data_IF_701141465826
#
_entry.id   IF_701141465826
#
_cell.length_a   1.000
_cell.length_b   1.000
_cell.length_c   1.000
_cell.angle_alpha   90.00
_cell.angle_beta   90.00
_cell.angle_gamma   90.00
#
_symmetry.space_group_name_H-M   'P 1'
#
loop_
_entity.id
_entity.type
_entity.pdbx_description
1 polymer ?
#
# COMPACT_ATOMS: atom_id res chain seq x y z
N UNK A 1 -21.71 32.17 29.32
CA UNK A 1 -19.85 32.51 29.34
C UNK A 1 -20.01 31.52 30.72
N UNK A 2 -19.72 29.94 30.52
CA UNK A 2 -18.87 29.09 31.29
C UNK A 2 -17.93 29.25 31.69
N UNK A 3 -17.03 29.03 32.31
CA UNK A 3 -15.39 29.07 32.84
C UNK A 3 -14.85 27.51 32.94
N UNK A 4 -15.88 26.60 33.00
CA UNK A 4 -15.32 25.18 33.31
C UNK A 4 -14.88 24.63 31.87
N UNK A 5 -14.38 25.07 30.62
CA UNK A 5 -13.95 24.14 29.78
C UNK A 5 -12.46 24.02 29.56
N UNK A 6 -11.54 24.50 30.43
CA UNK A 6 -10.21 24.81 29.90
C UNK A 6 -9.26 23.40 30.34
N UNK A 7 -9.30 22.25 30.98
CA UNK A 7 -8.60 21.20 31.17
C UNK A 7 -9.15 20.37 30.92
N UNK A 8 -9.39 19.91 29.95
CA UNK A 8 -9.36 18.28 29.02
C UNK A 8 -7.94 18.48 28.86
N UNK A 9 -7.38 17.52 29.94
CA UNK A 9 -6.12 16.68 30.00
C UNK A 9 -5.34 16.66 28.53
N UNK A 10 -4.53 17.02 27.90
CA UNK A 10 -4.41 16.21 26.76
C UNK A 10 -3.43 14.49 26.96
N UNK A 11 -4.17 13.48 26.17
CA UNK A 11 -3.81 12.32 26.49
C UNK A 11 -2.08 12.33 26.91
N UNK A 12 -1.89 11.70 27.86
CA UNK A 12 -0.33 11.60 28.07
C UNK A 12 0.17 10.81 26.65
N UNK A 13 1.35 11.59 26.32
CA UNK A 13 1.94 10.71 24.91
C UNK A 13 2.32 9.68 25.51
N UNK A 14 1.94 8.46 25.12
CA UNK A 14 2.85 7.30 25.26
C UNK A 14 3.74 6.70 25.13
N UNK A 15 4.35 6.72 26.62
CA UNK A 15 6.03 6.64 26.15
C UNK A 15 6.77 5.84 24.80
N UNK A 16 7.22 6.60 24.29
CA UNK A 16 8.20 6.10 22.91
C UNK A 16 8.68 4.82 23.54
N UNK A 17 8.85 3.57 22.79
CA UNK A 17 9.66 2.25 23.19
C UNK A 17 11.10 3.16 22.31
N UNK A 18 12.30 2.16 22.92
CA UNK A 18 13.32 2.73 22.88
C UNK A 18 13.81 2.23 21.45
N UNK A 19 12.91 1.18 20.70
CA UNK A 19 13.12 0.94 19.06
C UNK A 19 11.66 -0.01 19.04
N UNK A 20 11.60 0.30 18.07
CA UNK A 20 10.45 -0.91 16.96
C UNK A 20 10.88 -2.10 16.51
N UNK A 21 10.24 -2.75 15.79
CA UNK A 21 10.12 -4.14 15.43
C UNK A 21 10.10 -3.63 14.18
N UNK A 22 10.85 -4.27 13.14
CA UNK A 22 11.37 -3.91 11.88
C UNK A 22 10.30 -4.96 11.16
N UNK A 23 9.34 -4.59 10.33
CA UNK A 23 8.83 -4.82 8.92
C UNK A 23 10.00 -4.56 7.42
N UNK A 24 10.25 -5.49 6.88
CA UNK A 24 11.15 -5.51 6.29
C UNK A 24 10.08 -4.97 5.00
N UNK A 25 9.99 -3.78 3.71
CA UNK A 25 8.94 -3.50 2.92
C UNK A 25 9.35 -4.39 1.85
N UNK A 26 10.13 -5.27 1.37
CA UNK A 26 10.41 -6.25 0.53
C UNK A 26 10.25 -7.41 0.58
N UNK A 27 10.35 -8.36 1.78
CA UNK A 27 9.87 -9.36 2.22
C UNK A 27 8.65 -9.53 3.25
N UNK A 28 8.52 -8.70 4.02
CA UNK A 28 7.62 -8.57 5.21
C UNK A 28 8.23 -9.42 6.35
N UNK A 29 9.09 -9.90 6.28
CA UNK A 29 9.61 -10.36 7.57
C UNK A 29 9.63 -9.45 8.78
N UNK A 30 9.27 -10.03 9.59
CA UNK A 30 9.24 -8.89 10.98
C UNK A 30 10.67 -9.17 11.95
N UNK A 31 10.95 -8.61 12.19
CA UNK A 31 12.58 -8.95 13.32
C UNK A 31 12.83 -7.72 14.04
N UNK A 32 13.63 -8.00 15.21
CA UNK A 32 13.97 -6.60 16.07
C UNK A 32 15.60 -5.89 15.60
N UNK A 33 15.95 -4.78 15.67
CA UNK A 33 16.59 -4.00 14.72
C UNK A 33 18.05 -4.68 15.08
N UNK A 34 18.42 -5.61 16.24
CA UNK A 34 19.37 -6.45 16.20
C UNK A 34 19.78 -7.37 15.42
N UNK A 35 18.82 -8.31 14.80
CA UNK A 35 18.82 -9.06 13.94
C UNK A 35 19.61 -8.06 12.80
N UNK A 36 19.47 -7.11 12.22
CA UNK A 36 20.00 -6.60 11.26
C UNK A 36 21.76 -6.67 10.47
N UNK A 37 21.76 -7.13 9.56
CA UNK A 37 22.90 -7.24 9.02
C UNK A 37 23.21 -6.41 8.44
N UNK A 38 24.60 -5.75 7.59
CA UNK A 38 25.24 -5.14 7.49
C UNK A 38 25.77 -5.53 6.15
N UNK A 39 26.40 -4.74 5.06
CA UNK A 39 27.08 -5.09 4.07
C UNK A 39 28.37 -4.15 4.21
N UNK A 40 28.97 -4.60 4.01
CA UNK A 40 30.85 -4.07 3.56
C UNK A 40 30.82 -3.21 2.89
N UNK A 41 31.80 -2.22 3.51
CA UNK A 41 31.84 -0.80 2.58
C UNK A 41 33.04 -1.10 1.42
N UNK A 42 33.66 -2.08 1.33
CA UNK A 42 35.07 -2.24 0.79
C UNK A 42 35.36 -4.69 0.53
N UNK A 43 35.62 -4.52 -0.12
CA UNK A 43 36.33 -6.16 -0.16
C UNK A 43 37.76 -6.20 -0.85
N UNK A 44 37.90 -7.03 -0.41
CA UNK A 44 39.45 -7.29 -0.36
C UNK A 44 39.42 -9.07 -0.93
N UNK A 45 40.59 -9.25 -1.50
CA UNK A 45 40.97 -10.37 -2.31
C UNK A 45 41.87 -11.20 -1.04
N UNK A 46 42.70 -11.07 -0.14
CA UNK A 46 43.57 -11.29 0.92
C UNK A 46 42.73 -11.91 1.80
N UNK A 47 41.20 -11.69 2.43
CA UNK A 47 40.58 -12.04 3.34
C UNK A 47 39.37 -12.78 2.88
N UNK A 48 38.84 -14.05 2.71
CA UNK A 48 37.84 -14.78 2.25
C UNK A 48 36.32 -14.06 3.12
N UNK A 49 37.16 -13.62 4.30
CA UNK A 49 35.45 -12.97 4.92
C UNK A 49 34.84 -11.63 4.54
N UNK A 50 35.94 -11.35 3.32
CA UNK A 50 35.47 -9.95 2.59
C UNK A 50 35.74 -9.89 1.19
N UNK A 51 36.49 -10.99 0.27
CA UNK A 51 36.31 -11.08 -0.82
C UNK A 51 34.65 -10.83 -1.43
N UNK A 52 34.84 -10.27 -2.91
CA UNK A 52 33.23 -10.13 -3.33
C UNK A 52 32.82 -11.45 -3.38
N UNK A 53 31.70 -12.11 -3.36
CA UNK A 53 31.18 -13.03 -3.06
C UNK A 53 29.91 -12.75 -3.89
N UNK A 54 28.72 -14.52 -4.10
CA UNK A 54 27.32 -14.23 -4.25
C UNK A 54 26.69 -13.82 -2.48
N UNK A 55 25.56 -13.19 -2.85
CA UNK A 55 24.69 -13.26 -1.92
C UNK A 55 23.39 -14.15 -2.25
N UNK A 56 23.39 -15.43 -1.63
CA UNK A 56 23.08 -16.53 -1.73
C UNK A 56 20.94 -15.76 -1.44
N UNK A 57 21.15 -15.07 0.22
CA UNK A 57 19.72 -14.69 0.41
C UNK A 57 18.52 -13.46 -0.83
N UNK A 58 20.22 -12.48 -0.98
CA UNK A 58 19.95 -11.89 -2.41
C UNK A 58 18.80 -12.28 -3.48
N UNK A 59 20.20 -13.38 -3.90
CA UNK A 59 20.00 -13.90 -5.32
C UNK A 59 18.45 -14.76 -5.34
N UNK A 60 18.06 -15.42 -4.22
CA UNK A 60 16.92 -16.46 -3.36
C UNK A 60 15.99 -15.26 -3.41
N UNK A 61 15.85 -13.77 -3.25
CA UNK A 61 15.08 -13.17 -3.80
C UNK A 61 14.74 -12.71 -4.84
N UNK A 62 15.69 -12.33 -5.58
CA UNK A 62 15.69 -11.69 -7.05
C UNK A 62 15.03 -12.83 -7.72
N UNK A 63 15.94 -14.13 -7.74
CA UNK A 63 14.83 -15.08 -8.38
C UNK A 63 13.41 -15.45 -8.73
N UNK A 64 12.61 -14.72 -7.49
CA UNK A 64 10.89 -15.14 -7.19
C UNK A 64 11.08 -13.95 -8.33
N UNK A 65 11.23 -13.06 -8.37
CA UNK A 65 11.01 -12.03 -9.21
C UNK A 65 11.68 -12.15 -10.95
N UNK A 66 11.63 -12.75 -11.32
CA UNK A 66 12.63 -13.19 -12.44
C UNK A 66 13.56 -12.30 -12.75
N UNK A 67 14.52 -11.64 -11.55
CA UNK A 67 15.72 -11.06 -11.91
C UNK A 67 16.52 -11.90 -11.67
N UNK A 68 18.26 -11.49 -12.93
CA UNK A 68 19.75 -12.08 -12.84
C UNK A 68 19.67 -12.23 -11.86
N UNK A 69 21.09 -12.73 -11.21
CA UNK A 69 21.70 -12.83 -10.19
C UNK A 69 22.42 -12.02 -10.28
N UNK A 70 22.78 -11.59 -8.58
CA UNK A 70 24.08 -10.46 -8.65
C UNK A 70 25.41 -11.21 -8.22
N UNK A 71 26.45 -11.29 -8.71
CA UNK A 71 27.52 -12.07 -8.54
C UNK A 71 28.46 -10.69 -7.98
N UNK A 72 29.44 -10.63 -7.57
CA UNK A 72 30.57 -9.96 -6.99
C UNK A 72 30.25 -8.94 -6.09
N UNK A 73 29.19 -9.60 -5.43
CA UNK A 73 28.49 -8.42 -3.83
C UNK A 73 29.94 -8.72 -2.88
N UNK A 74 29.64 -6.90 -2.02
CA UNK A 74 30.92 -7.25 -0.51
C UNK A 74 29.64 -8.14 0.39
N UNK A 75 30.90 -8.97 1.01
CA UNK A 75 30.74 -9.37 2.23
C UNK A 75 28.91 -8.79 3.09
N UNK A 76 28.35 -9.85 3.40
CA UNK A 76 27.68 -9.32 4.74
C UNK A 76 28.04 -9.91 5.80
N UNK A 77 28.14 -8.97 7.02
CA UNK A 77 28.46 -8.69 7.98
C UNK A 77 27.84 -8.84 9.25
N UNK A 78 27.79 -9.85 10.39
CA UNK A 78 27.09 -9.95 11.16
C UNK A 78 26.79 -8.98 12.62
N UNK A 79 26.74 -8.31 13.04
CA UNK A 79 26.20 -7.91 14.51
C UNK A 79 27.55 -8.87 15.25
N UNK A 80 26.75 -9.72 15.34
CA UNK A 80 27.17 -10.85 16.49
C UNK A 80 29.05 -11.47 16.92
N UNK A 81 29.43 -11.08 15.02
CA UNK A 81 30.73 -10.87 15.09
C UNK A 81 31.45 -10.38 15.41
N UNK A 82 31.24 -8.79 15.19
CA UNK A 82 31.55 -7.43 15.59
C UNK A 82 31.37 -6.64 17.16
N UNK A 83 32.71 -6.52 17.67
CA UNK A 83 32.68 -5.94 19.01
C UNK A 83 31.83 -4.64 18.87
N UNK A 84 31.12 -4.75 20.46
CA UNK A 84 30.37 -3.83 20.97
C UNK A 84 30.64 -2.52 20.56
N UNK A 85 31.84 -2.35 20.86
CA UNK A 85 33.22 -0.81 21.19
C UNK A 85 32.91 -0.87 19.33
N UNK A 86 32.70 -1.29 18.60
CA UNK A 86 32.96 -0.95 16.90
C UNK A 86 31.39 -0.79 16.14
N UNK A 87 30.14 -0.92 17.17
CA UNK A 87 29.52 -0.82 16.85
C UNK A 87 28.38 0.81 16.98
N UNK A 88 27.80 1.40 15.95
CA UNK A 88 27.76 2.95 15.68
C UNK A 88 25.91 2.49 16.05
N UNK A 89 25.50 3.61 17.08
CA UNK A 89 24.01 2.93 17.64
C UNK A 89 23.51 5.24 17.25
N UNK A 90 22.22 5.23 16.67
CA UNK A 90 21.61 6.23 17.11
C UNK A 90 20.30 5.93 17.44
N UNK A 91 19.80 6.37 18.60
CA UNK A 91 18.21 6.17 18.83
C UNK A 91 18.09 4.68 19.54
N UNK A 92 18.99 4.40 20.21
CA UNK A 92 19.09 3.11 20.71
C UNK A 92 19.42 1.60 19.38
N UNK A 93 19.10 2.19 18.30
CA UNK A 93 19.37 1.16 17.10
C UNK A 93 20.84 1.04 16.34
N UNK A 94 20.81 0.06 15.85
CA UNK A 94 22.23 0.01 15.61
C UNK A 94 22.13 0.35 14.16
N UNK A 95 22.81 1.51 13.61
CA UNK A 95 23.11 2.17 12.52
C UNK A 95 24.48 1.81 11.53
N UNK A 96 25.37 1.56 12.21
CA UNK A 96 26.32 1.37 11.30
C UNK A 96 27.52 0.41 11.60
N UNK A 97 28.41 -0.20 11.76
CA UNK A 97 29.33 -1.28 12.09
C UNK A 97 30.88 -1.06 11.34
N UNK A 98 31.92 -0.28 12.19
CA UNK A 98 33.53 -0.31 11.90
C UNK A 98 33.70 -1.83 11.98
N UNK A 99 34.26 -2.22 11.10
CA UNK A 99 34.66 -3.66 10.37
C UNK A 99 35.96 -3.40 11.22
N UNK A 100 36.71 -4.76 11.01
CA UNK A 100 37.92 -5.51 11.56
C UNK A 100 39.26 -4.34 11.15
N UNK A 101 38.79 -3.75 9.69
CA UNK A 101 39.98 -2.93 9.05
C UNK A 101 39.83 -1.45 9.45
N UNK A 102 38.85 -1.45 10.35
CA UNK A 102 38.47 0.07 10.53
C UNK A 102 38.01 0.85 9.78
N UNK A 103 36.93 0.14 8.61
CA UNK A 103 35.73 0.53 7.85
C UNK A 103 34.97 0.84 8.01
N UNK A 104 34.45 2.19 8.20
CA UNK A 104 32.51 2.54 8.48
C UNK A 104 31.79 1.87 7.49
N UNK A 105 30.67 0.99 7.62
CA UNK A 105 29.41 0.44 6.49
C UNK A 105 28.10 1.08 7.58
N UNK A 106 27.39 1.93 6.43
CA UNK A 106 25.60 2.05 7.24
C UNK A 106 24.63 1.28 6.17
N UNK A 107 25.34 0.29 5.35
CA UNK A 107 24.08 -0.27 4.55
C UNK A 107 23.22 -1.45 5.66
N UNK A 108 22.69 -1.00 5.73
CA UNK A 108 21.84 -2.14 6.88
C UNK A 108 21.13 -3.02 6.05
N UNK A 109 20.69 -4.35 6.32
CA UNK A 109 20.00 -4.89 5.35
C UNK A 109 19.50 -5.79 5.97
N UNK A 110 18.24 -5.93 5.09
CA UNK A 110 16.90 -7.13 5.88
C UNK A 110 17.83 -8.80 6.07
N UNK A 111 18.11 -9.36 7.06
CA UNK A 111 18.45 -10.68 7.65
C UNK A 111 17.67 -11.81 6.67
N UNK A 112 16.73 -11.35 6.23
CA UNK A 112 15.78 -12.54 5.44
C UNK A 112 16.21 -12.48 3.72
N UNK A 113 16.24 -11.36 3.77
CA UNK A 113 16.30 -10.90 2.10
C UNK A 113 17.67 -10.32 1.65
N UNK A 114 18.11 -9.86 2.86
CA UNK A 114 19.89 -8.80 2.12
C UNK A 114 19.15 -7.50 1.13
N UNK A 115 18.16 -6.96 0.85
CA UNK A 115 17.72 -6.25 0.40
C UNK A 115 17.98 -4.78 1.90
N UNK A 116 18.36 -3.84 1.31
CA UNK A 116 18.65 -2.73 1.77
C UNK A 116 17.45 -1.72 2.62
N UNK A 117 17.69 -1.61 4.04
CA UNK A 117 16.31 -1.54 4.71
C UNK A 117 16.61 0.49 4.77
N UNK A 118 15.49 0.94 4.82
CA UNK A 118 15.25 2.21 5.29
C UNK A 118 15.73 2.83 6.12
N UNK A 119 16.82 3.69 6.15
CA UNK A 119 17.62 4.35 7.21
C UNK A 119 17.01 4.34 8.69
N UNK A 120 15.48 4.90 8.51
CA UNK A 120 14.95 5.17 9.89
C UNK A 120 14.41 3.82 10.26
N UNK A 121 14.59 2.41 9.54
CA UNK A 121 14.11 1.32 10.19
C UNK A 121 14.24 0.80 11.45
N UNK A 122 13.64 0.34 12.37
CA UNK A 122 13.75 0.55 13.37
C UNK A 122 13.40 1.80 14.85
N UNK A 123 14.21 2.36 14.45
CA UNK A 123 13.62 3.82 15.19
C UNK A 123 12.49 4.47 15.21
N UNK A 124 11.75 4.47 14.41
CA UNK A 124 9.94 4.66 13.68
C UNK A 124 9.52 3.36 13.74
N UNK A 125 8.06 3.26 13.87
CA UNK A 125 7.19 2.17 13.80
C UNK A 125 6.65 2.09 12.21
N UNK A 126 7.26 0.56 11.99
CA UNK A 126 6.79 0.36 9.90
C UNK A 126 5.75 0.39 10.35
N UNK A 127 5.24 1.38 9.38
CA UNK A 127 3.71 1.70 8.87
C UNK A 127 3.37 1.50 7.64
N UNK A 128 3.32 0.59 7.25
CA UNK A 128 3.31 -0.50 6.17
C UNK A 128 1.94 -0.02 5.80
N UNK A 129 1.21 0.60 4.81
CA UNK A 129 -0.23 0.23 3.63
C UNK A 129 -0.31 -0.51 2.65
N UNK A 130 -0.92 -1.50 3.12
CA UNK A 130 -0.97 -2.81 1.59
C UNK A 130 -2.31 -2.57 0.56
N UNK A 131 -1.74 -2.53 -0.15
CA UNK A 131 -3.36 -2.78 -1.49
C UNK A 131 -3.64 -3.96 -1.99
N UNK A 132 -4.44 -4.54 -1.69
CA UNK A 132 -5.29 -5.80 -1.95
C UNK A 132 -6.10 -5.94 -3.01
N UNK A 133 -6.67 -6.72 -3.60
CA UNK A 133 -7.68 -6.67 -4.74
C UNK A 133 -7.66 -8.13 -5.46
N UNK A 134 -8.46 -8.39 -6.24
CA UNK A 134 -8.28 -9.81 -7.54
C UNK A 134 -7.57 -8.90 -8.61
N UNK A 135 -7.64 -10.25 -9.73
CA UNK A 135 -6.82 -10.20 -10.87
C UNK A 135 -8.16 -8.76 -11.44
N UNK A 136 -7.54 -7.54 -12.67
CA UNK A 136 -8.01 -6.55 -13.39
C UNK A 136 -8.65 -5.56 -12.43
N UNK A 137 -9.22 -5.68 -11.49
CA UNK A 137 -9.85 -4.36 -10.35
C UNK A 137 -8.84 -2.70 -10.95
N UNK A 138 -7.81 -3.17 -10.87
CA UNK A 138 -7.53 -2.02 -11.52
C UNK A 138 -6.28 -1.00 -10.47
N UNK A 139 -5.78 -2.18 -9.81
CA UNK A 139 -4.50 -2.15 -8.34
C UNK A 139 -3.85 -1.05 -9.32
N UNK A 140 -3.04 -1.59 -10.43
CA UNK A 140 -1.83 -0.77 -11.08
C UNK A 140 -2.26 0.81 -11.25
N UNK A 141 -3.30 0.82 -11.84
CA UNK A 141 -3.77 2.25 -12.51
C UNK A 141 -4.28 3.45 -11.29
N UNK A 142 -5.23 2.46 -10.35
CA UNK A 142 -4.88 3.12 -8.87
C UNK A 142 -3.88 3.51 -8.53
N UNK A 143 -2.83 2.81 -8.35
CA UNK A 143 -1.30 2.84 -7.69
C UNK A 143 -1.08 3.80 -7.97
N UNK A 144 -0.86 4.11 -9.48
CA UNK A 144 -0.30 5.13 -10.66
C UNK A 144 -0.64 6.38 -10.21
N UNK A 145 -2.01 6.27 -10.37
CA UNK A 145 -2.97 7.76 -10.01
C UNK A 145 -2.59 8.26 -8.74
N UNK A 146 -2.78 7.28 -7.76
CA UNK A 146 -2.62 7.69 -6.24
C UNK A 146 -1.22 8.55 -5.56
N UNK A 147 -0.43 7.69 -6.02
CA UNK A 147 1.00 7.98 -6.42
C UNK A 147 1.57 9.77 -6.69
N UNK A 148 0.76 9.57 -7.98
CA UNK A 148 1.01 11.03 -8.92
C UNK A 148 -0.06 11.85 -8.18
N UNK A 149 -1.07 11.59 -7.82
CA UNK A 149 -1.64 12.40 -7.25
C UNK A 149 -1.38 13.22 -5.22
N UNK A 150 -0.57 12.35 -4.67
CA UNK A 150 -0.17 12.25 -3.89
C UNK A 150 1.21 13.52 -3.67
N UNK A 151 2.45 13.00 -5.05
CA UNK A 151 3.34 13.57 -5.09
C UNK A 151 3.05 15.13 -5.53
N UNK A 152 1.89 15.20 -6.26
CA UNK A 152 1.81 16.46 -6.75
C UNK A 152 0.90 17.69 -6.10
N UNK A 153 0.05 16.93 -5.48
CA UNK A 153 -1.05 17.71 -4.67
C UNK A 153 -1.04 17.70 -2.81
N UNK A 154 -1.47 15.91 -2.63
CA UNK A 154 -1.68 15.64 -1.40
C UNK A 154 -0.62 15.95 -0.81
N UNK A 155 0.04 15.58 -0.67
CA UNK A 155 1.53 15.52 0.15
C UNK A 155 1.82 17.57 1.01
N UNK A 156 1.44 18.11 -0.10
CA UNK A 156 1.97 19.38 0.20
C UNK A 156 0.68 19.99 1.19
N UNK A 157 -0.29 19.60 0.98
CA UNK A 157 -1.70 20.20 1.73
C UNK A 157 -1.25 19.36 3.41
N UNK A 158 -0.92 18.25 3.36
CA UNK A 158 -0.42 18.03 5.03
C UNK A 158 1.01 17.97 5.23
N UNK A 159 1.60 19.06 4.53
CA UNK A 159 2.88 19.60 4.79
C UNK A 159 4.06 18.19 5.09
N UNK A 160 4.21 17.02 3.54
CA UNK A 160 4.73 16.24 3.33
C UNK A 160 5.00 16.21 2.23
N UNK A 161 6.21 15.04 2.01
CA UNK A 161 6.70 14.97 0.65
C UNK A 161 6.09 13.44 0.67
N UNK A 162 5.89 13.15 -0.40
CA UNK A 162 5.58 11.60 -1.40
C UNK A 162 7.47 11.14 -2.02
N UNK A 163 7.80 10.21 -1.58
CA UNK A 163 9.29 9.78 -2.39
C UNK A 163 8.86 7.87 -2.50
N UNK A 164 9.92 8.21 -3.50
CA UNK A 164 10.44 6.72 -4.09
C UNK A 164 11.51 6.57 -3.24
N UNK A 165 11.62 5.19 -2.30
CA UNK A 165 12.59 4.54 -1.43
C UNK A 165 14.25 5.03 -2.19
N UNK A 166 14.39 4.78 -3.68
CA UNK A 166 15.49 4.72 -4.35
C UNK A 166 15.18 5.83 -5.43
N UNK A 167 16.29 5.83 -6.32
CA UNK A 167 16.46 6.52 -7.54
C UNK A 167 16.08 5.43 -8.80
N UNK A 168 16.01 4.23 -7.88
CA UNK A 168 15.80 3.20 -8.80
C UNK A 168 14.19 2.65 -9.73
N UNK A 169 13.61 2.91 -7.92
CA UNK A 169 12.27 2.69 -7.96
C UNK A 169 11.55 4.15 -9.05
N UNK A 170 12.20 4.89 -8.50
CA UNK A 170 11.39 6.41 -9.11
C UNK A 170 11.74 6.16 -10.60
N UNK A 171 12.86 5.91 -11.35
CA UNK A 171 12.97 5.94 -12.98
C UNK A 171 11.74 4.72 -13.11
N UNK A 172 11.82 3.21 -12.63
CA UNK A 172 10.79 2.20 -13.10
C UNK A 172 9.48 2.83 -13.18
N UNK A 173 9.23 3.34 -11.79
CA UNK A 173 7.81 3.99 -11.66
C UNK A 173 7.75 4.96 -12.85
N UNK A 174 8.89 6.37 -12.93
CA UNK A 174 8.25 7.04 -14.06
C UNK A 174 7.70 6.55 -15.44
N UNK A 175 9.15 5.60 -15.80
CA UNK A 175 8.97 4.84 -16.79
C UNK A 175 8.10 4.02 -17.28
N UNK A 176 7.29 2.81 -16.75
CA UNK A 176 6.57 1.89 -16.80
C UNK A 176 4.92 2.46 -16.88
N UNK A 177 4.74 3.45 -15.72
CA UNK A 177 3.43 3.51 -14.74
C UNK A 177 3.17 5.15 -15.01
N UNK A 178 3.97 6.06 -14.86
CA UNK A 178 3.48 7.34 -14.94
C UNK A 178 3.73 7.82 -16.25
N UNK A 179 4.51 7.90 -16.95
CA UNK A 179 5.02 8.40 -18.27
C UNK A 179 3.15 8.04 -19.31
N UNK A 180 3.70 6.34 -19.49
CA UNK A 180 2.33 5.68 -20.05
C UNK A 180 0.55 6.62 -19.64
N UNK A 181 0.67 6.70 -18.95
CA UNK A 181 -0.68 7.04 -17.91
C UNK A 181 -0.76 8.33 -18.33
N UNK A 182 -0.35 9.31 -17.69
CA UNK A 182 -0.37 10.90 -17.60
C UNK A 182 0.18 11.65 -18.50
N UNK A 183 1.87 11.56 -18.86
CA UNK A 183 1.94 11.92 -20.31
C UNK A 183 1.14 11.57 -21.38
N UNK A 184 1.59 10.06 -21.52
CA UNK A 184 1.08 9.47 -23.19
C UNK A 184 -0.15 9.18 -23.65
N UNK A 185 -1.00 8.99 -22.81
CA UNK A 185 -2.14 9.04 -22.55
C UNK A 185 -2.84 7.38 -22.93
N UNK A 186 -1.66 6.31 -22.31
CA UNK A 186 -1.57 5.17 -22.84
C UNK A 186 -2.12 4.28 -21.79
N UNK A 187 -2.87 3.08 -21.81
CA UNK A 187 -3.40 2.09 -20.66
C UNK A 187 -2.30 1.60 -20.16
N UNK A 188 -2.19 1.53 -19.38
CA UNK A 188 -0.94 0.54 -18.96
C UNK A 188 -0.96 -1.55 -19.15
N UNK A 189 -0.05 -1.36 -19.68
CA UNK A 189 0.33 -3.24 -20.10
C UNK A 189 -0.54 -3.59 -19.13
N UNK A 190 -1.65 -4.81 -19.34
CA UNK A 190 -1.95 -5.96 -17.96
C UNK A 190 -0.14 -6.66 -17.99
N UNK A 191 -0.35 -6.61 -16.45
CA UNK A 191 0.78 -7.53 -15.96
C UNK A 191 1.26 -8.43 -16.65
N UNK A 192 2.19 -9.21 -17.24
CA UNK A 192 2.62 -10.14 -18.16
C UNK A 192 2.71 -11.11 -16.54
N UNK A 193 1.65 -12.46 -17.59
CA UNK A 193 1.08 -13.22 -15.98
C UNK A 193 2.42 -14.08 -15.64
N UNK A 194 3.46 -13.98 -16.45
CA UNK A 194 3.98 -15.20 -15.89
C UNK A 194 5.74 -14.60 -15.07
N UNK A 195 5.46 -13.33 -14.50
CA UNK A 195 6.41 -13.10 -13.75
C UNK A 195 5.88 -11.98 -12.57
N UNK A 196 6.48 -12.18 -11.15
CA UNK A 196 6.49 -11.53 -10.02
C UNK A 196 7.48 -10.01 -10.14
N UNK A 197 6.34 -8.85 -10.20
CA UNK A 197 7.08 -7.68 -10.50
C UNK A 197 7.90 -7.24 -8.91
N UNK A 198 8.88 -6.68 -8.49
CA UNK A 198 9.69 -6.14 -7.63
C UNK A 198 8.31 -4.84 -6.83
N UNK A 199 8.02 -5.02 -5.48
CA UNK A 199 7.51 -3.74 -4.65
C UNK A 199 8.01 -2.42 -5.09
N UNK A 200 7.29 -1.76 -5.50
CA UNK A 200 7.51 -0.15 -5.49
C UNK A 200 6.96 0.15 -4.17
N UNK A 201 8.42 0.85 -3.38
CA UNK A 201 8.23 1.27 -2.03
C UNK A 201 8.35 2.99 -2.28
N UNK A 202 6.94 3.24 -1.85
CA UNK A 202 7.28 4.81 -1.67
C UNK A 202 6.86 5.44 -0.10
N UNK A 203 7.90 6.51 0.18
CA UNK A 203 7.76 6.87 1.54
C UNK A 203 6.72 7.95 1.30
N UNK A 204 5.72 8.45 2.39
CA UNK A 204 5.10 9.75 2.76
C UNK A 204 5.89 10.03 3.98
N UNK A 205 6.55 11.16 4.22
CA UNK A 205 7.58 12.10 4.93
C UNK A 205 6.64 13.20 5.31
N UNK A 206 6.10 13.56 6.90
CA UNK A 206 5.99 14.70 7.31
C UNK A 206 7.09 15.77 7.30
N UNK A 207 6.72 16.88 7.13
CA UNK A 207 7.78 17.65 7.58
C UNK A 207 8.09 18.07 9.28
N UNK A 208 7.46 17.36 9.82
CA UNK A 208 7.07 16.99 11.52
C UNK A 208 8.37 16.25 11.45
N UNK A 209 9.30 16.17 12.39
CA UNK A 209 10.09 15.21 12.32
C UNK A 209 9.62 14.04 13.69
N UNK A 210 8.63 14.73 14.38
CA UNK A 210 7.78 14.15 15.65
C UNK A 210 7.13 12.66 15.27
N UNK A 211 6.42 13.11 13.81
CA UNK A 211 5.57 11.46 12.96
C UNK A 211 6.91 10.91 11.82
N UNK A 212 6.45 9.66 12.22
CA UNK A 212 7.26 9.16 11.65
C UNK A 212 7.17 8.30 10.05
N UNK A 213 7.47 8.23 9.34
CA UNK A 213 7.28 8.16 7.82
C UNK A 213 6.07 6.61 7.86
N UNK A 214 5.44 7.49 6.58
CA UNK A 214 4.42 6.19 5.89
C UNK A 214 5.08 5.47 5.21
N UNK A 215 5.04 3.81 5.16
CA UNK A 215 5.64 3.40 3.47
C UNK A 215 4.54 3.17 2.75
N UNK A 216 4.30 2.66 1.94
CA UNK A 216 3.14 2.77 1.14
C UNK A 216 4.29 1.82 0.17
N UNK A 217 3.92 0.58 0.42
CA UNK A 217 4.53 -0.91 -0.37
C UNK A 217 3.09 -1.21 -1.23
N UNK A 218 4.14 -1.31 -3.05
CA UNK A 218 2.91 -2.03 -3.94
C UNK A 218 3.54 -3.06 -4.40
N UNK A 219 2.82 -4.46 -4.23
CA UNK A 219 2.53 -5.42 -5.06
C UNK A 219 2.12 -5.46 -6.39
N UNK A 220 2.21 -5.38 -8.05
CA UNK A 220 1.77 -5.98 -8.96
C UNK A 220 2.10 -7.07 -9.10
N UNK A 221 1.04 -8.13 -8.34
CA UNK A 221 1.00 -9.13 -8.69
C UNK A 221 0.05 -9.49 -9.89
N UNK A 222 0.38 -10.20 -10.76
CA UNK A 222 -0.58 -10.81 -11.78
C UNK A 222 -1.28 -11.73 -10.97
N UNK A 223 -2.72 -11.66 -11.28
CA UNK A 223 -3.38 -12.05 -9.92
C UNK A 223 -3.93 -13.47 -10.61
N UNK A 224 -3.35 -14.24 -11.43
CA UNK A 224 -3.78 -15.65 -12.17
C UNK A 224 -2.43 -17.01 -12.33
N UNK A 225 -0.87 -16.14 -12.17
CA UNK A 225 0.12 -16.95 -12.42
C UNK A 225 0.94 -18.27 -11.78
N UNK A 226 1.08 -17.61 -10.22
CA UNK A 226 1.86 -18.62 -9.62
C UNK A 226 1.36 -19.75 -8.55
N UNK A 227 1.60 -20.64 -8.50
CA UNK A 227 1.41 -21.61 -7.66
C UNK A 227 1.01 -21.31 -6.39
N UNK A 228 -0.32 -21.73 -5.78
CA UNK A 228 -0.60 -21.13 -4.62
C UNK A 228 0.27 -21.32 -3.08
N UNK A 229 1.45 -21.78 -2.90
CA UNK A 229 2.11 -21.84 -1.78
C UNK A 229 3.24 -20.93 -1.78
N UNK A 230 3.85 -20.05 -3.18
CA UNK A 230 4.77 -18.85 -2.26
C UNK A 230 4.39 -17.90 -2.36
N UNK A 231 2.91 -17.76 -3.24
CA UNK A 231 1.54 -17.02 -3.09
C UNK A 231 1.10 -16.64 -1.54
N UNK A 232 0.55 -17.05 -0.87
CA UNK A 232 0.29 -17.10 0.36
C UNK A 232 1.47 -16.74 1.30
N UNK A 233 2.44 -17.33 1.16
CA UNK A 233 3.83 -16.89 2.39
C UNK A 233 3.96 -15.32 1.94
N UNK A 234 4.05 -14.60 1.07
CA UNK A 234 4.50 -13.35 1.24
C UNK A 234 3.40 -12.52 1.10
N UNK A 235 2.23 -12.88 0.54
CA UNK A 235 0.80 -12.47 0.66
C UNK A 235 0.46 -12.24 2.08
N UNK A 236 0.62 -13.42 2.68
CA UNK A 236 -0.03 -13.39 4.42
C UNK A 236 0.79 -12.62 5.14
N UNK A 237 2.08 -12.34 5.20
CA UNK A 237 3.25 -11.61 5.67
C UNK A 237 2.87 -10.21 5.76
N UNK A 238 2.82 -9.69 4.48
CA UNK A 238 2.67 -8.63 4.05
C UNK A 238 1.21 -7.76 4.82
N UNK A 239 0.10 -8.64 4.55
CA UNK A 239 -1.32 -8.20 4.99
C UNK A 239 -1.37 -8.60 6.59
N UNK A 240 -0.23 -9.22 7.27
CA UNK A 240 -0.42 -9.20 8.63
C UNK A 240 0.08 -8.43 9.28
N UNK A 241 1.25 -8.26 8.54
CA UNK A 241 2.33 -6.89 9.35
C UNK A 241 1.87 -4.98 8.72
N UNK A 242 0.63 -5.26 7.66
CA UNK A 242 0.33 -4.18 7.60
C UNK A 242 -0.62 -3.48 8.66
N UNK A 243 -0.24 -1.78 8.68
CA UNK A 243 -0.78 -0.87 9.52
C UNK A 243 -2.27 -0.51 8.98
N UNK A 244 -2.32 -0.40 7.53
CA UNK A 244 -3.61 -0.12 6.83
C UNK A 244 -3.74 -1.03 5.47
N UNK A 245 -5.22 -1.58 5.25
CA UNK A 245 -5.31 -2.00 4.35
C UNK A 245 -6.03 -1.42 3.38
N UNK A 246 -5.76 -0.89 1.95
CA UNK A 246 -6.97 -0.30 0.89
C UNK A 246 -7.39 -1.81 -0.12
N UNK A 247 -8.50 -2.36 0.12
CA UNK A 247 -9.36 -3.51 -0.61
C UNK A 247 -9.90 -2.49 -1.65
N UNK A 248 -8.95 -3.21 -2.99
CA UNK A 248 -9.59 -2.72 -4.29
C UNK A 248 -10.68 -3.52 -4.78
N UNK A 249 -11.66 -3.19 -5.03
CA UNK A 249 -12.90 -3.61 -5.83
C UNK A 249 -13.42 -3.15 -7.18
N UNK A 250 -13.45 -3.77 -8.01
CA UNK A 250 -14.33 -3.49 -9.09
C UNK A 250 -15.56 -3.79 -9.34
N UNK A 251 -16.45 -2.68 -9.31
CA UNK A 251 -17.88 -2.92 -9.37
C UNK A 251 -18.80 -4.03 -10.15
N UNK A 252 -17.10 -3.82 -11.09
CA UNK A 252 -18.31 -5.53 -12.42
C UNK A 252 -17.73 -6.58 -11.48
N UNK A 253 -17.03 -7.01 -10.71
CA UNK A 253 -17.44 -7.89 -10.13
C UNK A 253 -18.43 -8.48 -9.14
N UNK A 254 -19.12 -7.21 -8.89
CA UNK A 254 -20.78 -7.64 -8.42
C UNK A 254 -21.59 -8.11 -9.44
N UNK A 255 -21.93 -9.19 -9.56
CA UNK A 255 -23.27 -9.21 -10.39
C UNK A 255 -24.23 -8.51 -10.51
N UNK A 256 -25.18 -8.44 -9.50
CA UNK A 256 -26.04 -7.44 -9.87
C UNK A 256 -25.74 -5.82 -10.73
N UNK A 257 -24.27 -5.37 -10.39
CA UNK A 257 -24.49 -4.14 -10.96
C UNK A 257 -23.86 -4.83 -12.94
N UNK A 258 -23.14 -5.88 -12.61
CA UNK A 258 -23.01 -6.64 -14.02
C UNK A 258 -24.77 -6.67 -15.05
N UNK A 259 -25.59 -7.14 -14.03
CA UNK A 259 -26.46 -7.20 -14.93
C UNK A 259 -27.48 -6.29 -15.26
N UNK A 260 -27.63 -4.94 -14.16
CA UNK A 260 -28.35 -4.02 -14.34
C UNK A 260 -27.28 -2.87 -15.66
N UNK A 261 -25.65 -3.13 -15.51
CA UNK A 261 -25.01 -2.19 -16.25
C UNK A 261 -25.61 -2.56 -18.31
N UNK A 262 -25.86 -4.19 -18.09
CA UNK A 262 -26.22 -4.51 -19.46
C UNK A 262 -27.53 -4.18 -20.01
N UNK A 263 -28.51 -4.30 -18.59
CA UNK A 263 -29.94 -3.91 -19.24
C UNK A 263 -30.03 -2.19 -19.67
N UNK A 264 -29.52 -1.18 -18.57
CA UNK A 264 -29.30 0.13 -19.27
C UNK A 264 -28.08 0.57 -20.38
N UNK A 265 -27.04 -0.11 -20.67
CA UNK A 265 -26.25 -0.28 -21.97
C UNK A 265 -26.24 -1.08 -22.96
N UNK A 266 -26.93 -2.27 -23.10
CA UNK A 266 -26.97 -3.11 -24.57
C UNK A 266 -25.55 -3.91 -24.12
N UNK A 267 -25.91 -5.30 -25.08
CA UNK A 267 -24.74 -6.07 -25.37
C UNK A 267 -23.49 -5.23 -26.23
N UNK A 268 -22.60 -4.45 -25.39
CA UNK A 268 -21.72 -4.44 -26.30
C UNK A 268 -20.41 -5.54 -26.56
N UNK A 269 -20.34 -6.41 -27.59
CA UNK A 269 -19.07 -7.14 -27.71
C UNK A 269 -17.91 -6.43 -27.45
N UNK A 270 -16.94 -7.64 -26.41
CA UNK A 270 -15.75 -7.08 -26.17
C UNK A 270 -15.24 -6.78 -25.08
N UNK A 271 -16.30 -6.37 -23.81
CA UNK A 271 -16.27 -5.35 -22.69
C UNK A 271 -16.41 -6.36 -21.37
N UNK A 272 -16.77 -7.96 -21.87
CA UNK A 272 -17.25 -8.55 -20.34
C UNK A 272 -16.28 -9.51 -20.55
N UNK A 273 -15.21 -9.96 -19.53
CA UNK A 273 -14.49 -10.90 -19.59
C UNK A 273 -15.86 -12.39 -19.09
N UNK A 274 -15.86 -13.34 -19.24
CA UNK A 274 -16.49 -14.72 -18.84
C UNK A 274 -16.63 -15.21 -17.77
N UNK A 275 -15.48 -14.79 -16.92
CA UNK A 275 -15.51 -14.96 -15.20
C UNK A 275 -14.64 -13.83 -14.77
N UNK A 276 -15.21 -13.55 -13.53
CA UNK A 276 -14.36 -12.43 -13.04
C UNK A 276 -14.44 -13.08 -11.16
N UNK A 277 -13.33 -12.47 -10.76
CA UNK A 277 -13.10 -13.04 -9.01
C UNK A 277 -14.20 -12.57 -8.35
N UNK A 278 -14.86 -13.10 -7.29
CA UNK A 278 -15.67 -12.50 -6.28
C UNK A 278 -15.14 -11.90 -5.47
N UNK A 279 -15.04 -10.83 -4.89
CA UNK A 279 -14.84 -10.24 -4.00
C UNK A 279 -14.16 -10.39 -2.45
N UNK A 280 -15.44 -11.38 -2.47
CA UNK A 280 -15.32 -12.21 -1.41
C UNK A 280 -14.15 -13.23 -1.21
N UNK A 281 -14.30 -13.75 -2.29
CA UNK A 281 -12.84 -15.17 -2.04
C UNK A 281 -11.59 -14.11 -1.60
N UNK A 282 -11.51 -13.19 -2.19
CA UNK A 282 -10.46 -12.38 -1.71
C UNK A 282 -10.26 -12.19 0.00
N UNK A 283 -11.61 -11.78 0.49
CA UNK A 283 -11.22 -11.78 2.30
C UNK A 283 -11.21 -13.24 2.35
N UNK A 284 -11.93 -13.96 2.44
CA UNK A 284 -11.69 -15.75 2.63
C UNK A 284 -10.30 -16.07 2.61
N UNK A 285 -9.49 -15.73 2.00
CA UNK A 285 -7.79 -15.57 1.61
C UNK A 285 -7.42 -14.92 2.43
N UNK A 286 -7.86 -13.71 2.83
CA UNK A 286 -6.97 -12.97 3.84
C UNK A 286 -7.61 -13.70 5.22
N UNK A 287 -8.86 -14.28 5.15
CA UNK A 287 -9.56 -14.70 6.51
C UNK A 287 -8.14 -16.08 7.06
N UNK A 288 -8.04 -16.87 5.70
CA UNK A 288 -7.04 -18.26 5.87
C UNK A 288 -5.82 -17.46 6.62
N UNK A 289 -5.41 -17.14 5.59
CA UNK A 289 -3.76 -16.32 5.49
C UNK A 289 -3.47 -15.87 7.28
N UNK A 290 -4.23 -15.07 7.71
CA UNK A 290 -3.74 -13.99 9.02
C UNK A 290 -5.27 -13.98 9.97
N UNK A 291 -6.59 -13.69 9.47
CA UNK A 291 -7.47 -13.25 9.92
C UNK A 291 -7.54 -14.28 10.96
N UNK A 292 -7.70 -15.45 10.81
CA UNK A 292 -8.34 -16.96 11.68
C UNK A 292 -7.61 -16.99 12.71
N UNK A 293 -5.82 -16.63 12.50
CA UNK A 293 -5.03 -16.48 13.77
C UNK A 293 -5.00 -15.39 15.31
N UNK A 294 -5.89 -14.19 14.78
CA UNK A 294 -5.89 -13.47 15.52
C UNK A 294 -7.11 -13.29 16.26
N UNK A 295 -7.30 -12.73 17.86
CA UNK A 295 -8.35 -12.42 18.75
C UNK A 295 -9.44 -12.74 18.13
N UNK A 296 -10.20 -13.47 18.64
CA UNK A 296 -12.39 -13.21 18.13
C UNK A 296 -12.27 -13.91 16.83
N UNK A 297 -11.34 -14.21 15.94
CA UNK A 297 -11.28 -14.26 13.91
C UNK A 297 -11.68 -13.05 13.95
N UNK A 298 -11.17 -11.58 14.00
CA UNK A 298 -11.36 -10.84 13.70
C UNK A 298 -10.09 -9.31 13.48
N UNK A 299 -9.81 -8.62 12.45
CA UNK A 299 -8.64 -7.73 12.74
C UNK A 299 -8.83 -6.37 12.93
N UNK A 300 -8.17 -5.70 13.31
CA UNK A 300 -7.90 -4.44 14.17
C UNK A 300 -7.44 -3.43 12.97
N UNK A 301 -7.00 -4.27 11.89
CA UNK A 301 -6.31 -3.51 10.94
C UNK A 301 -7.20 -2.64 10.42
N UNK A 302 -7.01 -1.28 10.18
CA UNK A 302 -7.59 -0.04 9.39
C UNK A 302 -8.10 -0.73 8.11
N UNK A 303 -9.48 -0.60 7.20
CA UNK A 303 -9.07 -1.01 5.72
C UNK A 303 -10.61 -0.54 5.23
N UNK A 304 -9.89 0.00 3.89
CA UNK A 304 -11.02 0.89 3.37
C UNK A 304 -10.86 0.01 2.20
N UNK A 305 -12.62 -0.10 1.80
CA UNK A 305 -13.28 -1.05 0.52
C UNK A 305 -13.39 0.14 0.00
N UNK A 306 -12.51 0.22 -1.38
CA UNK A 306 -12.27 1.26 -2.62
C UNK A 306 -12.83 0.43 -3.82
N UNK A 307 -13.93 0.75 -4.16
CA UNK A 307 -14.79 0.87 -5.30
C UNK A 307 -13.72 1.92 -6.51
N UNK A 308 -12.87 0.67 -7.10
CA UNK A 308 -11.78 1.15 -8.00
C UNK A 308 -12.37 2.72 -9.52
N UNK A 309 -13.70 1.63 -10.04
CA UNK A 309 -14.10 2.36 -10.64
C UNK A 309 -15.94 3.21 -11.39
N UNK A 310 -15.65 4.17 -10.54
CA UNK A 310 -16.76 5.00 -9.59
C UNK A 310 -17.50 5.62 -11.01
N UNK A 311 -16.99 6.34 -11.67
CA UNK A 311 -17.14 6.05 -13.25
C UNK A 311 -18.34 5.18 -14.09
N UNK A 312 -17.75 4.12 -13.94
CA UNK A 312 -19.18 3.09 -14.22
C UNK A 312 -20.34 2.91 -13.60
N UNK A 313 -20.50 3.23 -12.27
CA UNK A 313 -21.34 3.98 -11.67
C UNK A 313 -22.64 5.17 -12.13
N UNK A 314 -21.86 5.79 -12.90
CA UNK A 314 -23.03 6.84 -13.69
C UNK A 314 -24.14 6.03 -14.49
N UNK A 315 -23.98 4.33 -14.90
CA UNK A 315 -25.00 3.81 -15.48
C UNK A 315 -26.45 3.70 -14.88
N UNK A 316 -25.87 3.74 -13.22
CA UNK A 316 -26.89 3.24 -12.37
C UNK A 316 -27.38 4.53 -11.55
N UNK A 317 -27.17 5.36 -12.07
CA UNK A 317 -27.74 6.89 -11.43
C UNK A 317 -29.31 7.08 -12.01
N UNK A 318 -30.35 7.51 -10.30
CA UNK A 318 -31.34 7.59 -10.68
C UNK A 318 -31.87 8.86 -10.21
N UNK A 319 -32.67 9.60 -10.50
CA UNK A 319 -33.16 10.40 -9.86
C UNK A 319 -34.18 10.38 -8.29
N UNK A 320 -34.76 8.86 -8.53
CA UNK A 320 -35.28 8.43 -7.49
C UNK A 320 -34.51 8.20 -6.37
N UNK A 321 -33.05 7.81 -6.63
CA UNK A 321 -31.91 7.62 -6.28
C UNK A 321 -31.83 5.81 -5.28
N UNK A 322 -32.28 4.72 -6.64
CA UNK A 322 -32.46 3.59 -6.22
C UNK A 322 -31.58 2.74 -5.64
N UNK A 323 -30.19 3.72 -6.36
CA UNK A 323 -29.08 2.97 -6.52
C UNK A 323 -27.85 3.59 -5.61
N UNK A 324 -27.90 4.95 -6.92
CA UNK A 324 -27.16 6.47 -6.54
C UNK A 324 -27.80 7.15 -7.13
N UNK A 325 -27.61 8.48 -6.52
CA UNK A 325 -28.41 9.71 -6.53
C UNK A 325 -27.33 10.37 -8.03
N UNK A 326 -28.13 10.85 -9.20
CA UNK A 326 -27.90 11.62 -10.14
C UNK A 326 -26.70 12.68 -9.32
N UNK A 327 -26.81 13.55 -8.26
CA UNK A 327 -26.04 14.28 -7.94
C UNK A 327 -25.31 13.91 -6.45
N UNK A 328 -24.55 12.61 -6.56
CA UNK A 328 -24.25 11.99 -5.68
C UNK A 328 -22.29 12.76 -5.78
N UNK A 329 -21.82 12.80 -4.22
CA UNK A 329 -20.54 13.37 -4.25
C UNK A 329 -19.11 12.87 -4.75
N UNK A 330 -19.69 10.58 -5.06
CA UNK A 330 -18.97 10.17 -5.39
C UNK A 330 -18.19 10.29 -6.74
N UNK A 331 -19.27 10.79 -7.50
CA UNK A 331 -18.54 11.60 -8.53
C UNK A 331 -17.66 13.05 -9.08
N UNK A 332 -17.89 13.49 -7.71
CA UNK A 332 -17.15 14.76 -7.65
C UNK A 332 -15.86 14.74 -6.54
N UNK A 333 -14.83 15.58 -7.05
CA UNK A 333 -13.57 15.42 -6.61
C UNK A 333 -13.37 15.42 -4.92
N UNK A 334 -13.06 15.48 -3.57
CA UNK A 334 -12.57 16.67 -2.81
C UNK A 334 -11.17 16.43 -2.47
N UNK A 335 -11.35 17.78 -1.81
CA UNK A 335 -9.75 18.06 -1.85
C UNK A 335 -9.31 18.61 -0.25
N UNK A 336 -9.16 17.56 0.63
CA UNK A 336 -8.69 17.86 2.13
C UNK A 336 -7.30 18.15 2.06
N UNK A 337 -7.58 19.36 3.60
CA UNK A 337 -6.18 20.28 3.90
C UNK A 337 -5.76 20.09 5.20
N UNK A 338 -4.74 19.96 5.76
CA UNK A 338 -4.33 19.50 6.93
C UNK A 338 -5.24 18.82 7.93
N UNK A 339 -6.20 18.54 7.78
CA UNK A 339 -7.35 17.14 8.51
C UNK A 339 -8.26 16.73 7.47
N UNK A 340 -8.67 15.27 8.42
CA UNK A 340 -9.70 14.45 7.85
C UNK A 340 -10.78 15.56 7.79
N UNK A 341 -11.88 15.64 6.76
CA UNK A 341 -13.36 16.23 6.68
C UNK A 341 -13.75 14.39 7.04
N UNK A 342 -14.52 14.84 8.42
CA UNK A 342 -15.08 13.63 8.37
C UNK A 342 -16.56 13.85 8.21
N UNK A 343 -17.44 15.22 8.12
CA UNK A 343 -18.53 15.11 7.46
C UNK A 343 -18.60 14.74 6.57
N UNK A 344 -17.65 15.26 5.35
CA UNK A 344 -17.55 14.11 3.58
C UNK A 344 -17.71 12.79 3.97
N UNK A 345 -16.77 12.21 4.71
CA UNK A 345 -16.47 10.88 4.82
C UNK A 345 -17.58 10.34 5.19
N UNK A 346 -18.60 10.52 6.26
CA UNK A 346 -19.33 10.08 6.75
C UNK A 346 -20.43 9.86 5.75
N UNK A 347 -20.90 10.99 5.12
CA UNK A 347 -21.81 10.71 3.58
C UNK A 347 -21.14 10.08 2.74
N UNK A 348 -19.80 9.82 2.19
CA UNK A 348 -19.54 8.59 1.40
C UNK A 348 -19.10 7.22 2.03
N UNK A 349 -18.68 7.31 3.29
CA UNK A 349 -18.91 6.03 3.70
C UNK A 349 -20.21 5.28 3.53
N UNK A 350 -21.03 6.40 4.33
CA UNK A 350 -22.80 5.74 4.62
C UNK A 350 -23.48 5.52 3.12
N UNK A 351 -23.11 6.81 2.45
CA UNK A 351 -23.33 5.73 0.87
C UNK A 351 -23.31 5.04 0.41
N UNK A 352 -21.79 4.57 0.29
CA UNK A 352 -20.84 3.02 -0.83
C UNK A 352 -21.33 2.16 0.19
N UNK A 353 -21.78 2.48 1.64
CA UNK A 353 -22.20 1.37 2.78
C UNK A 353 -23.73 1.02 2.42
N UNK A 354 -24.20 1.49 2.22
CA UNK A 354 -25.82 1.15 1.52
C UNK A 354 -25.75 0.74 0.20
N UNK A 355 -25.02 1.62 -0.83
CA UNK A 355 -25.24 0.56 -1.94
C UNK A 355 -24.43 -0.53 -2.36
N UNK A 356 -23.22 -0.90 -1.71
CA UNK A 356 -22.67 -2.46 -1.45
C UNK A 356 -23.57 -3.39 -0.49
N UNK A 357 -24.59 -3.02 0.76
CA UNK A 357 -25.14 -3.77 0.79
C UNK A 357 -26.31 -3.99 0.00
N UNK A 358 -27.37 -3.27 -0.65
CA UNK A 358 -28.01 -3.55 -1.65
C UNK A 358 -27.50 -4.44 -3.18
N UNK A 359 -26.31 -4.07 -3.13
CA UNK A 359 -26.04 -5.26 -4.64
C UNK A 359 -24.98 -6.24 -4.13
N UNK A 360 -24.42 -6.26 -3.01
CA UNK A 360 -24.04 -7.66 -2.43
C UNK A 360 -23.93 -7.46 -1.06
N UNK A 361 -25.12 -8.00 -0.70
CA UNK A 361 -25.36 -8.18 0.98
C UNK A 361 -24.19 -9.25 1.82
N UNK A 362 -24.04 -10.58 0.54
CA UNK A 362 -22.89 -11.31 1.35
C UNK A 362 -21.21 -10.89 1.34
N UNK A 363 -20.68 -9.83 0.61
CA UNK A 363 -19.85 -9.51 0.45
C UNK A 363 -19.87 -8.24 1.37
N UNK A 364 -20.40 -7.53 2.12
CA UNK A 364 -20.88 -6.42 3.06
C UNK A 364 -21.08 -7.34 4.60
N UNK A 365 -21.77 -8.67 4.49
CA UNK A 365 -21.72 -9.23 5.47
C UNK A 365 -20.20 -9.82 6.13
N UNK A 366 -20.19 -10.46 5.04
CA UNK A 366 -18.48 -10.64 5.08
C UNK A 366 -17.21 -9.83 5.93
N UNK A 367 -17.49 -8.80 5.34
CA UNK A 367 -16.50 -7.36 5.89
C UNK A 367 -17.01 -7.31 7.58
N UNK A 368 -18.08 -7.46 8.08
CA UNK A 368 -18.70 -6.86 9.19
C UNK A 368 -18.16 -8.21 10.12
N UNK A 369 -18.12 -9.42 9.70
CA UNK A 369 -18.02 -10.40 10.70
C UNK A 369 -16.58 -10.48 10.81
N UNK A 370 -15.57 -10.16 9.60
CA UNK A 370 -14.36 -10.26 9.75
C UNK A 370 -13.41 -9.15 10.42
N UNK A 371 -13.38 -7.93 9.77
CA UNK A 371 -13.32 -6.58 9.97
C UNK A 371 -13.86 -5.92 10.83
N UNK A 372 -12.98 -4.81 11.98
CA UNK A 372 -13.42 -4.24 13.34
C UNK A 372 -13.69 -2.77 12.57
N UNK A 373 -12.76 -2.31 12.03
CA UNK A 373 -12.67 -0.84 11.40
C UNK A 373 -12.47 -1.07 9.96
N UNK A 374 -13.83 -0.71 9.25
CA UNK A 374 -13.65 -0.61 7.51
C UNK A 374 -14.87 0.79 7.07
N UNK A 375 -13.65 1.62 6.25
CA UNK A 375 -14.58 2.40 5.16
C UNK A 375 -14.60 1.97 3.99
N UNK A 376 -15.74 2.68 3.37
CA UNK A 376 -16.08 2.25 2.04
C UNK A 376 -16.08 3.75 1.17
N UNK A 377 -15.40 3.61 0.16
CA UNK A 377 -14.94 4.72 -0.66
C UNK A 377 -15.31 4.28 -2.34
N UNK A 378 -15.72 5.15 -3.14
CA UNK A 378 -15.55 5.06 -4.21
C UNK A 378 -15.09 6.02 -4.99
N UNK A 379 -13.67 5.76 -5.83
CA UNK A 379 -12.75 6.46 -6.90
C UNK A 379 -12.93 6.43 -8.14
N UNK A 380 -12.48 7.06 -8.88
CA UNK A 380 -12.01 7.05 -10.48
C UNK A 380 -10.63 7.14 -10.59
N UNK A 381 -9.79 6.36 -11.03
CA UNK A 381 -8.50 6.61 -11.51
C UNK A 381 -8.28 7.11 -12.58
N UNK A 382 -9.13 6.97 -13.36
CA UNK A 382 -8.83 8.13 -14.60
C UNK A 382 -10.01 9.02 -14.41
N UNK A 383 -10.74 8.94 -14.33
CA UNK A 383 -12.00 10.66 -14.21
C UNK A 383 -12.93 9.99 -15.11
N UNK A 384 -12.69 8.61 -16.09
CA UNK A 384 -13.72 8.36 -17.04
C UNK A 384 -12.71 7.00 -17.77
N UNK A 385 -13.94 6.35 -17.70
CA UNK A 385 -13.98 5.34 -18.57
C UNK A 385 -13.15 5.24 -20.41
N UNK A 386 -11.85 4.21 -20.71
CA UNK A 386 -10.97 4.37 -21.66
C UNK A 386 -12.11 3.67 -22.79
N UNK A 387 -12.00 3.98 -23.87
CA UNK A 387 -12.27 3.44 -25.05
C UNK A 387 -11.44 3.19 -26.09
N UNK A 388 -11.66 1.81 -26.94
CA UNK A 388 -10.19 0.98 -27.40
C UNK A 388 -9.49 1.12 -26.86
N UNK A 389 -8.83 0.64 -25.79
CA UNK A 389 -7.79 0.94 -24.95
C UNK A 389 -7.08 2.33 -24.86
N UNK A 390 -7.68 3.32 -25.11
CA UNK A 390 -6.99 4.84 -25.61
C UNK A 390 -8.08 5.45 -23.93
N UNK A 391 -7.25 6.40 -23.46
CA UNK A 391 -8.26 7.38 -22.73
C UNK A 391 -8.12 8.80 -23.68
N UNK A 392 -9.51 8.65 -23.61
CA UNK A 392 -10.35 9.93 -24.67
C UNK A 392 -10.21 11.12 -23.94
N UNK A 393 -9.80 11.04 -22.63
CA UNK A 393 -9.75 12.63 -21.82
C UNK A 393 -8.18 12.44 -21.34
N UNK A 394 -7.74 13.66 -20.73
CA UNK A 394 -6.49 13.93 -19.76
C UNK A 394 -7.33 13.29 -18.43
N UNK A 395 -6.45 12.66 -17.68
CA UNK A 395 -6.36 11.81 -16.58
C UNK A 395 -6.62 13.26 -15.56
N UNK A 396 -8.13 12.81 -15.13
CA UNK A 396 -8.58 13.30 -14.36
C UNK A 396 -8.96 12.82 -12.71
N UNK A 397 -7.87 12.24 -11.92
CA UNK A 397 -8.66 11.23 -10.59
C UNK A 397 -9.27 12.09 -10.08
N UNK A 398 -10.48 11.16 -9.34
CA UNK A 398 -11.78 11.34 -8.93
C UNK A 398 -11.63 10.60 -6.93
N UNK A 399 -11.05 11.43 -6.26
CA UNK A 399 -11.30 10.88 -4.82
C UNK A 399 -10.14 10.31 -4.28
N UNK A 400 -9.24 9.86 -5.40
CA UNK A 400 -8.39 8.55 -5.80
C UNK A 400 -7.45 8.36 -3.69
N UNK A 401 -6.98 9.82 -3.72
CA UNK A 401 -6.24 9.74 -2.34
C UNK A 401 -6.99 9.46 -1.04
N UNK A 402 -8.51 9.95 -1.31
CA UNK A 402 -9.47 9.61 0.32
C UNK A 402 -9.19 8.33 0.90
N UNK A 403 -8.95 7.18 0.82
CA UNK A 403 -9.07 6.04 1.32
C UNK A 403 -7.54 6.42 2.14
N UNK A 404 -6.35 6.87 1.43
CA UNK A 404 -5.41 7.00 1.79
C UNK A 404 -4.85 7.68 3.19
N UNK A 405 -5.63 9.15 2.92
CA UNK A 405 -6.48 10.25 3.68
C UNK A 405 -6.31 9.85 5.00
N UNK A 406 -8.07 9.07 5.09
CA UNK A 406 -8.08 8.29 6.11
C UNK A 406 -7.81 7.19 6.83
N UNK A 407 -6.55 6.27 6.17
CA UNK A 407 -5.92 5.79 6.97
C UNK A 407 -4.78 7.04 7.67
N UNK A 408 -4.28 7.44 7.65
CA UNK A 408 -3.60 8.88 7.94
C UNK A 408 -4.55 9.41 9.07
N UNK A 409 -5.38 9.35 9.37
CA UNK A 409 -6.60 9.56 10.05
C UNK A 409 -6.49 8.74 11.42
N UNK A 410 -6.79 7.29 10.17
CA UNK A 410 -6.96 6.23 11.48
C UNK A 410 -5.57 5.51 12.53
N UNK A 411 -4.18 6.21 11.67
CA UNK A 411 -3.30 5.81 12.34
C UNK A 411 -2.33 6.85 13.17
N UNK A 412 -3.55 7.83 13.11
CA UNK A 412 -3.61 8.88 14.12
C UNK A 412 -2.33 9.97 13.53
N UNK A 413 -2.04 10.37 12.64
CA UNK A 413 -1.13 11.04 12.14
C UNK A 413 -2.01 12.24 11.47
N UNK A 414 -3.23 12.60 11.52
CA UNK A 414 -3.80 14.12 11.34
C UNK A 414 -5.07 13.51 12.09
N UNK A 415 -5.44 14.95 12.26
CA UNK A 415 -6.46 14.95 12.64
C UNK A 415 -7.67 14.88 11.90
N UNK A 416 -9.06 14.74 12.40
CA UNK A 416 -10.38 14.56 12.02
C UNK A 416 -11.45 15.86 12.45
N UNK A 417 -11.80 16.41 11.62
CA UNK A 417 -12.56 17.93 11.83
C UNK A 417 -14.15 17.33 11.43
N UNK A 418 -15.24 17.91 11.92
CA UNK A 418 -16.45 17.96 11.58
C UNK A 418 -16.48 19.58 10.83
N UNK A 419 -16.91 20.27 10.20
CA UNK A 419 -17.42 21.42 9.44
C UNK A 419 -18.73 21.64 9.56
#
# INVERSE_FOLDING_TARGET
MGIFDLFKKKPEAKARPLFYDIVCPYCFSKFTPDEVVFRAAHSREDDEDYALGEDEELNKYRERFGLDSVHDMEAVLHPVDVPEEHRVYSDHVLIGINDRYGELTRRRLCPKCHNELPVTAGKVPSNIISIIGASQVGKSVYMTSLIHTLQNTTADHFNAACMPLNAEISRKFRTYYEEPLFERGDLLASTQKEKMQEPFIFQFVFKDDSKPPLTLVFFDVAGEGMVEQDYLGLHGQHIKNSAGILLMVDPLQIRSIREKIRMNIGDKPGEWVSQYDEPRDVVLTMFGDFIAYQENNKTDIPTAVVLTKSDMLHSLKDEDGEYIKSNSNIFNNMVHRNYFNLTEFENIDGEIRRFIEKVDRPFKGTMDVYFKDTAYYAVSALGSNPVDQKLQTVVSPIRVDEPFIWLLYKLNFIEGRRE
#
